data_IF_943195853840
#
_entry.id   IF_943195853840
#
_cell.length_a   1.000
_cell.length_b   1.000
_cell.length_c   1.000
_cell.angle_alpha   90.00
_cell.angle_beta   90.00
_cell.angle_gamma   90.00
#
_symmetry.space_group_name_H-M   'P 1'
#
loop_
_entity.id
_entity.type
_entity.pdbx_description
1 polymer ?
#
# COMPACT_ATOMS: atom_id res chain seq x y z
N UNK A 1 -36.35 -39.71 27.16
CA UNK A 1 -36.36 -38.36 27.92
C UNK A 1 -35.41 -37.45 27.12
N UNK A 2 -35.66 -36.94 25.97
CA UNK A 2 -35.80 -35.04 25.54
C UNK A 2 -34.79 -34.95 27.20
N UNK A 3 -34.11 -33.91 26.65
CA UNK A 3 -33.95 -32.67 26.01
C UNK A 3 -32.68 -32.20 25.25
N UNK A 4 -33.29 -31.74 23.94
CA UNK A 4 -33.06 -30.26 23.17
C UNK A 4 -31.76 -28.89 24.03
N UNK A 5 -32.01 -28.23 23.53
CA UNK A 5 -31.24 -27.09 22.21
C UNK A 5 -30.45 -26.35 22.86
N UNK A 6 -29.53 -25.86 22.20
CA UNK A 6 -29.02 -24.17 21.45
C UNK A 6 -28.71 -24.17 19.99
N UNK A 7 -29.50 -24.34 19.26
CA UNK A 7 -29.54 -23.63 18.05
C UNK A 7 -29.50 -22.13 17.86
N UNK A 8 -27.97 -21.77 17.74
CA UNK A 8 -28.06 -20.43 16.91
C UNK A 8 -26.34 -20.13 16.75
N UNK A 9 -25.56 -20.41 15.68
CA UNK A 9 -25.96 -19.18 14.66
C UNK A 9 -25.28 -20.17 13.49
N UNK A 10 -26.41 -20.58 12.24
CA UNK A 10 -26.02 -20.53 11.18
C UNK A 10 -25.57 -18.75 10.73
N UNK A 11 -24.57 -18.60 10.46
CA UNK A 11 -24.30 -17.39 9.54
C UNK A 11 -24.30 -17.33 8.29
N UNK A 12 -25.08 -16.90 8.36
CA UNK A 12 -26.38 -16.27 6.82
C UNK A 12 -24.98 -16.11 5.72
N UNK A 13 -25.76 -16.89 5.05
CA UNK A 13 -25.35 -16.51 3.37
C UNK A 13 -24.21 -16.02 2.59
N UNK A 14 -23.20 -16.62 1.79
CA UNK A 14 -22.57 -16.56 0.84
C UNK A 14 -22.43 -14.98 0.59
N UNK A 15 -21.80 -14.28 2.02
CA UNK A 15 -20.65 -13.29 0.76
C UNK A 15 -19.31 -13.47 0.81
N UNK A 16 -18.73 -13.96 -0.29
CA UNK A 16 -17.25 -14.03 -0.42
C UNK A 16 -16.25 -13.18 0.63
N UNK A 17 -15.57 -13.11 1.59
CA UNK A 17 -14.98 -12.63 2.37
C UNK A 17 -13.87 -11.59 1.06
N UNK A 18 -14.21 -10.47 0.26
CA UNK A 18 -13.04 -9.93 -0.37
C UNK A 18 -12.15 -9.62 0.20
N UNK A 19 -10.67 -10.24 -0.23
CA UNK A 19 -9.67 -10.34 0.37
C UNK A 19 -9.11 -9.09 -0.41
N UNK A 20 -8.59 -8.13 0.21
CA UNK A 20 -8.08 -6.66 0.46
C UNK A 20 -6.66 -6.97 -0.60
N UNK A 21 -6.82 -6.14 -1.43
CA UNK A 21 -5.93 -5.89 -2.65
C UNK A 21 -4.59 -4.74 -2.13
N UNK A 22 -3.37 -4.77 -1.82
CA UNK A 22 -2.37 -4.01 -1.50
C UNK A 22 -1.75 -4.00 -2.49
N UNK A 23 -1.19 -2.63 -2.74
CA UNK A 23 -0.10 -2.52 -3.54
C UNK A 23 0.97 -1.77 -3.13
N UNK A 24 2.27 -2.59 -3.07
CA UNK A 24 3.70 -2.30 -2.36
C UNK A 24 4.12 -1.67 -3.80
N UNK A 25 4.92 0.04 -3.94
CA UNK A 25 5.25 0.11 -4.28
C UNK A 25 7.00 0.90 -3.88
N UNK A 26 8.16 0.28 -4.38
CA UNK A 26 9.22 0.89 -3.98
C UNK A 26 10.60 -0.01 -4.82
N UNK A 27 11.37 0.95 -5.43
CA UNK A 27 12.27 0.44 -5.79
C UNK A 27 13.27 -0.54 -5.64
N UNK A 28 13.70 -1.13 -4.39
CA UNK A 28 14.46 -2.10 -3.76
C UNK A 28 13.40 -2.83 -3.88
N UNK A 29 13.97 -4.26 -4.70
CA UNK A 29 13.55 -5.57 -3.96
C UNK A 29 13.28 -6.10 -2.92
N UNK A 30 14.47 -5.80 -1.65
CA UNK A 30 14.53 -5.91 -0.47
C UNK A 30 13.62 -5.85 0.13
N UNK A 31 13.58 -4.47 -0.07
CA UNK A 31 11.51 -3.68 0.83
C UNK A 31 10.43 -4.26 0.36
N UNK A 32 10.12 -4.69 -0.82
CA UNK A 32 9.12 -5.18 -1.71
C UNK A 32 9.03 -6.76 -0.82
N UNK A 33 9.79 -7.53 -0.85
CA UNK A 33 10.04 -8.57 -0.25
C UNK A 33 9.83 -8.40 1.27
N UNK A 34 9.87 -7.62 2.06
CA UNK A 34 10.06 -7.73 3.76
C UNK A 34 8.49 -7.18 3.22
N UNK A 35 8.01 -6.22 2.81
CA UNK A 35 6.91 -5.41 3.24
C UNK A 35 5.94 -6.69 2.56
N UNK A 36 6.13 -7.50 1.29
CA UNK A 36 5.21 -8.63 1.25
C UNK A 36 5.20 -9.57 2.37
N UNK A 37 5.99 -9.86 2.62
CA UNK A 37 6.20 -10.75 3.81
C UNK A 37 5.15 -10.28 5.19
N UNK A 38 5.83 -9.21 5.87
CA UNK A 38 4.78 -9.26 6.47
C UNK A 38 3.28 -8.79 6.40
N UNK A 39 3.02 -8.66 5.47
CA UNK A 39 1.73 -8.62 4.86
C UNK A 39 1.14 -10.25 4.73
N UNK A 40 1.47 -11.06 4.43
CA UNK A 40 1.44 -12.30 4.68
C UNK A 40 0.49 -13.15 5.34
N UNK A 41 1.39 -12.48 6.47
CA UNK A 41 0.08 -12.89 7.78
C UNK A 41 -1.30 -12.42 7.77
N UNK A 42 -1.34 -10.99 7.13
CA UNK A 42 -2.68 -10.53 7.20
C UNK A 42 -3.26 -11.19 6.06
N UNK A 43 -4.44 -12.00 5.91
CA UNK A 43 -5.52 -12.30 5.29
C UNK A 43 -5.89 -11.43 3.63
N UNK A 44 -4.76 -11.03 3.06
CA UNK A 44 -5.00 -9.91 1.83
C UNK A 44 -3.71 -10.48 1.17
N UNK A 45 -3.98 -9.84 -0.56
CA UNK A 45 -3.40 -10.20 -1.40
C UNK A 45 -2.12 -8.81 -2.23
N UNK A 46 -0.80 -8.97 -1.87
CA UNK A 46 0.00 -8.29 -2.19
C UNK A 46 0.26 -8.13 -3.87
N UNK A 47 0.89 -6.59 -4.24
CA UNK A 47 0.79 -6.87 -6.02
C UNK A 47 2.34 -5.69 -5.68
N UNK A 48 2.92 -6.31 -5.79
CA UNK A 48 4.92 -5.46 -5.85
C UNK A 48 5.06 -4.40 -7.17
N UNK A 49 5.47 -3.38 -7.12
CA UNK A 49 5.54 -2.74 -8.16
C UNK A 49 7.36 -1.89 -8.01
N UNK A 50 8.16 -2.13 -8.63
CA UNK A 50 9.74 -1.72 -8.60
C UNK A 50 10.16 -0.18 -9.11
N UNK A 51 8.46 0.30 -9.89
CA UNK A 51 8.74 1.93 -9.88
C UNK A 51 7.28 2.21 -9.86
N UNK A 52 7.37 3.80 -10.22
CA UNK A 52 6.22 4.32 -9.58
C UNK A 52 5.45 4.34 -11.63
N UNK A 53 6.02 4.27 -12.51
CA UNK A 53 5.97 3.20 -14.17
C UNK A 53 4.50 2.35 -14.02
N UNK A 54 5.53 1.20 -13.17
CA UNK A 54 4.78 -0.25 -13.40
C UNK A 54 3.72 -0.14 -12.00
N UNK A 55 3.73 1.03 -11.06
CA UNK A 55 2.51 1.37 -9.75
C UNK A 55 1.66 1.93 -11.07
N UNK A 56 1.62 2.96 -11.66
CA UNK A 56 0.58 3.48 -12.54
C UNK A 56 0.41 2.43 -13.70
N UNK A 57 0.33 1.90 -14.25
CA UNK A 57 0.21 0.71 -14.87
C UNK A 57 -0.57 -0.37 -14.26
N UNK A 58 -0.32 -0.94 -12.96
CA UNK A 58 -0.84 -1.84 -11.90
C UNK A 58 -2.82 -1.49 -11.75
N UNK A 59 -2.19 0.24 -11.12
CA UNK A 59 -3.70 1.33 -10.62
C UNK A 59 -4.66 1.12 -11.80
N UNK A 60 -4.28 1.14 -13.08
CA UNK A 60 -4.85 1.35 -14.25
C UNK A 60 -5.83 0.31 -15.06
N UNK A 61 -5.05 -0.71 -14.57
CA UNK A 61 -5.92 -2.59 -14.74
C UNK A 61 -6.23 -3.42 -13.31
N UNK A 62 -5.84 -2.87 -12.20
CA UNK A 62 -6.40 -2.81 -10.65
C UNK A 62 -6.50 -2.18 -9.65
N UNK A 63 -7.95 -1.68 -9.18
CA UNK A 63 -7.71 -1.00 -8.38
C UNK A 63 -7.56 -1.48 -6.88
N UNK A 64 -6.66 -1.40 -6.65
CA UNK A 64 -6.32 -1.58 -4.92
C UNK A 64 -6.59 -0.77 -3.90
N UNK A 65 -7.14 -2.14 -3.08
CA UNK A 65 -7.62 -1.47 -1.92
C UNK A 65 -6.79 -0.28 -0.92
N UNK A 66 -5.02 -0.66 -0.86
CA UNK A 66 -4.51 0.73 -0.54
C UNK A 66 -3.18 0.53 -0.86
N UNK A 67 -2.44 1.40 -1.08
CA UNK A 67 -0.78 1.60 -1.70
C UNK A 67 -0.09 1.67 -0.41
N UNK A 68 1.10 1.08 -0.23
CA UNK A 68 2.26 1.36 0.54
C UNK A 68 3.31 1.75 -0.38
N UNK A 69 3.85 3.40 -0.58
CA UNK A 69 4.67 4.07 -1.75
C UNK A 69 5.47 4.49 -0.99
N UNK A 70 6.49 4.47 -2.06
CA UNK A 70 7.95 5.03 -1.12
C UNK A 70 8.11 5.80 -1.66
N UNK A 71 8.73 7.12 -1.10
CA UNK A 71 8.83 8.32 -1.90
C UNK A 71 9.93 8.75 -2.40
N UNK A 72 11.30 8.01 -2.53
CA UNK A 72 12.12 8.25 -2.97
C UNK A 72 12.77 6.85 -4.39
N UNK A 73 12.11 7.30 -5.66
CA UNK A 73 12.24 6.35 -6.58
C UNK A 73 12.87 7.08 -7.86
N UNK A 74 14.24 6.50 -8.64
CA UNK A 74 14.43 7.23 -9.56
C UNK A 74 13.13 6.94 -10.50
N UNK A 75 13.54 8.03 -11.62
CA UNK A 75 12.66 8.51 -12.71
C UNK A 75 11.34 9.30 -12.09
N UNK A 76 10.66 8.76 -11.55
CA UNK A 76 9.63 9.23 -10.93
C UNK A 76 9.32 9.10 -8.90
N UNK A 77 9.16 10.45 -8.51
CA UNK A 77 9.10 10.52 -7.44
C UNK A 77 7.64 9.74 -6.80
N UNK A 78 7.33 9.31 -5.28
CA UNK A 78 6.43 8.71 -5.00
C UNK A 78 5.11 9.60 -4.69
N UNK A 79 5.99 11.34 -4.37
CA UNK A 79 4.61 12.03 -4.76
C UNK A 79 4.37 12.15 -5.90
N UNK A 80 4.98 12.23 -7.29
CA UNK A 80 4.45 12.02 -8.45
C UNK A 80 3.32 11.57 -8.36
N UNK A 81 3.78 10.46 -8.10
CA UNK A 81 2.61 8.78 -8.66
C UNK A 81 1.37 8.94 -7.50
N UNK A 82 1.62 9.42 -6.74
CA UNK A 82 0.57 9.59 -5.76
C UNK A 82 -0.62 10.48 -5.98
N UNK A 83 0.29 12.07 -6.96
CA UNK A 83 -0.17 12.90 -7.60
C UNK A 83 -1.40 12.43 -8.73
N UNK A 84 -1.05 11.71 -9.47
CA UNK A 84 -1.92 10.90 -10.21
C UNK A 84 -2.44 10.02 -10.25
N UNK A 85 -2.39 9.30 -9.43
CA UNK A 85 -3.30 8.51 -8.81
C UNK A 85 -4.42 9.57 -8.06
N UNK A 86 -3.97 10.23 -7.53
CA UNK A 86 -5.24 11.34 -6.95
C UNK A 86 -6.06 11.99 -7.64
N UNK A 87 -5.45 12.84 -8.71
CA UNK A 87 -5.83 13.36 -10.09
C UNK A 87 -7.04 12.45 -10.76
N UNK A 88 -7.11 10.76 -10.66
CA UNK A 88 -7.65 10.60 -11.45
C UNK A 88 -9.13 9.52 -10.53
N UNK A 89 -10.20 10.30 -11.28
CA UNK A 89 -11.51 10.10 -10.08
C UNK A 89 -11.55 8.76 -10.03
N UNK A 90 -11.42 7.97 -10.85
CA UNK A 90 -11.30 6.30 -10.41
C UNK A 90 -10.70 5.66 -9.71
N UNK A 91 -9.54 6.32 -9.47
CA UNK A 91 -8.54 5.96 -8.35
C UNK A 91 -8.28 7.03 -7.02
N UNK A 92 -8.67 8.21 -7.20
CA UNK A 92 -8.33 9.05 -6.22
C UNK A 92 -8.93 8.69 -5.07
N UNK A 93 -10.09 7.63 -4.78
CA UNK A 93 -10.20 7.59 -3.12
C UNK A 93 -9.80 6.25 -2.69
N UNK A 94 -9.00 5.75 -3.70
CA UNK A 94 -7.48 4.50 -3.13
C UNK A 94 -6.28 5.02 -2.02
N UNK A 95 -6.48 4.78 -0.91
CA UNK A 95 -5.71 5.17 0.54
C UNK A 95 -4.30 4.87 -0.21
N UNK A 96 -3.59 6.10 0.37
CA UNK A 96 -2.01 5.83 -0.32
C UNK A 96 -1.19 6.26 1.10
N UNK A 97 -0.35 5.10 1.58
CA UNK A 97 0.45 5.27 2.75
C UNK A 97 1.78 5.82 2.12
N UNK A 98 2.58 6.75 2.15
CA UNK A 98 4.31 7.31 1.88
C UNK A 98 4.84 6.30 2.91
N UNK A 99 5.75 5.38 2.04
CA UNK A 99 7.14 4.51 2.88
C UNK A 99 8.07 5.52 2.99
N UNK A 100 8.82 6.24 4.51
CA UNK A 100 9.84 6.70 3.92
C UNK A 100 10.76 5.56 5.26
N UNK A 101 12.25 5.88 4.50
CA UNK A 101 13.00 5.50 5.30
C UNK A 101 13.86 6.63 6.14
N UNK A 102 13.60 6.60 7.48
CA UNK A 102 14.54 7.77 8.19
C UNK A 102 15.62 8.06 8.24
N UNK A 103 16.23 7.31 6.77
CA UNK A 103 17.76 7.68 7.14
C UNK A 103 18.11 9.05 6.32
N UNK A 104 17.57 9.73 5.77
CA UNK A 104 17.81 10.92 4.77
C UNK A 104 17.12 12.52 5.88
N UNK A 105 16.14 12.35 6.71
CA UNK A 105 16.14 13.48 7.44
C UNK A 105 16.96 13.92 8.34
N UNK A 106 18.05 13.12 8.34
CA UNK A 106 19.29 13.91 9.11
C UNK A 106 20.47 15.12 8.36
N UNK A 107 20.07 15.62 7.23
CA UNK A 107 20.64 16.37 7.06
C UNK A 107 20.09 17.40 5.90
N UNK A 108 18.83 18.64 6.50
CA UNK A 108 18.46 19.35 5.86
C UNK A 108 18.23 20.49 6.67
N UNK A 109 18.88 20.49 8.20
CA UNK A 109 18.33 21.36 9.34
C UNK A 109 20.16 22.35 9.37
N UNK A 110 20.84 21.67 8.81
CA UNK A 110 22.10 22.29 9.31
C UNK A 110 23.36 23.01 8.39
N UNK A 111 23.23 23.68 7.17
CA UNK A 111 23.74 24.46 6.38
C UNK A 111 23.34 25.72 6.17
N UNK A 112 22.67 26.43 7.02
CA UNK A 112 22.39 28.15 7.18
C UNK A 112 22.90 29.01 8.20
N UNK A 113 23.64 28.51 8.86
CA UNK A 113 24.12 29.59 10.11
C UNK A 113 25.55 29.46 9.79
N UNK A 114 26.67 29.28 9.38
CA UNK A 114 27.63 29.97 8.94
C UNK A 114 28.03 30.53 7.64
N UNK A 115 27.32 31.82 7.52
CA UNK A 115 28.15 33.06 6.73
C UNK A 115 27.41 34.28 7.63
N UNK A 116 28.30 34.47 8.82
CA UNK A 116 28.71 35.85 9.36
C UNK A 116 30.14 35.24 9.99
#
# INVERSE_FOLDING_TARGET
>A
IMTKTAAKLKKDVGQEQKTATILIVDDNEQNLELLSAYLEDLACNTIPAKDGLEALEIVKKTIPDLILLDVMMPKMSGFEVCRRIKGNPATAAVPIIMVTALSEIGDHRTRHRLRH
#
